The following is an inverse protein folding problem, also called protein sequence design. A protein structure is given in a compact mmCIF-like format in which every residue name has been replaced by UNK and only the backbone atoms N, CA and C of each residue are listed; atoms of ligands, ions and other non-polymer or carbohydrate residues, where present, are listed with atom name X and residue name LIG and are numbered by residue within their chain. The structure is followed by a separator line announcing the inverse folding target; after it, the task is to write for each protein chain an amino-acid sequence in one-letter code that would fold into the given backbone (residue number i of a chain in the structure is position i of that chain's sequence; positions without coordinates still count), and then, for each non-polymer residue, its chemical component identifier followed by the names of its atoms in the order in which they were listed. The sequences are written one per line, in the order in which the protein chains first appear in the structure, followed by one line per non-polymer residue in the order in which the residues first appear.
data_IF_535474020497
#
_entry.id   IF_535474020497
#
_cell.length_a   1.000
_cell.length_b   1.000
_cell.length_c   1.000
_cell.angle_alpha   90.00
_cell.angle_beta   90.00
_cell.angle_gamma   90.00
#
_symmetry.space_group_name_H-M   'P 1'
#
loop_
_entity.id
_entity.type
_entity.pdbx_description
1 polymer ?
#
# COMPACT_ATOMS: atom_id res chain seq x y z
N UNK A 1 20.24 -5.99 1.32
CA UNK A 1 18.71 -6.01 1.55
C UNK A 1 18.10 -4.14 1.39
N UNK A 2 17.36 -4.09 0.59
CA UNK A 2 17.47 -2.40 0.17
C UNK A 2 16.31 -1.79 0.97
N UNK A 3 16.29 -0.80 1.91
CA UNK A 3 15.57 -0.15 2.74
C UNK A 3 14.23 0.55 1.96
N UNK A 4 14.44 0.16 0.31
CA UNK A 4 12.85 0.54 -0.25
C UNK A 4 11.82 0.61 0.18
N UNK A 5 11.90 -0.38 1.00
CA UNK A 5 10.45 -1.11 1.46
C UNK A 5 9.75 0.12 2.26
N UNK A 6 10.35 0.89 2.92
CA UNK A 6 10.33 1.83 3.94
C UNK A 6 9.57 3.10 3.32
N UNK A 7 10.01 2.85 1.75
CA UNK A 7 9.64 4.57 0.74
C UNK A 7 8.80 3.94 0.17
N UNK A 8 7.46 3.53 0.56
CA UNK A 8 5.83 2.99 -0.03
C UNK A 8 6.45 2.27 -1.49
N UNK A 9 7.41 2.14 -2.14
CA UNK A 9 7.61 0.50 -2.79
C UNK A 9 6.46 -0.60 -2.33
N UNK A 10 5.14 -0.33 -3.05
CA UNK A 10 4.07 -1.52 -2.77
C UNK A 10 3.82 -1.92 -3.79
N UNK A 11 4.22 -1.64 -4.68
CA UNK A 11 4.74 -1.44 -6.12
C UNK A 11 5.48 -2.56 -6.50
N UNK A 12 5.12 -3.89 -6.97
CA UNK A 12 6.28 -4.55 -7.32
C UNK A 12 7.25 -3.55 -8.72
N UNK A 13 8.55 -3.93 -8.22
CA UNK A 13 9.64 -2.87 -9.08
C UNK A 13 9.24 -2.99 -10.49
N UNK A 14 8.81 -4.09 -11.38
CA UNK A 14 8.18 -4.08 -12.52
C UNK A 14 6.94 -3.78 -13.08
N UNK A 15 5.87 -3.47 -11.95
CA UNK A 15 4.84 -3.12 -12.10
C UNK A 15 4.45 -1.49 -11.43
N UNK A 16 5.38 -0.78 -11.75
CA UNK A 16 4.91 0.72 -11.30
C UNK A 16 4.46 1.74 -12.20
N UNK A 17 2.80 1.35 -11.85
CA UNK A 17 2.11 2.08 -12.64
C UNK A 17 2.89 3.85 -13.30
N UNK A 18 2.85 3.94 -14.27
CA UNK A 18 3.92 5.27 -15.41
C UNK A 18 2.71 6.40 -14.74
N UNK A 19 1.58 6.00 -14.80
CA UNK A 19 0.67 7.60 -14.72
C UNK A 19 0.03 7.68 -13.18
N UNK A 20 0.29 8.70 -12.43
CA UNK A 20 -0.31 8.89 -11.26
C UNK A 20 -1.48 9.21 -11.05
N UNK A 21 -2.75 8.99 -12.00
CA UNK A 21 -4.10 8.05 -12.25
C UNK A 21 -4.11 6.71 -12.06
N UNK A 22 -3.26 6.23 -12.76
CA UNK A 22 -3.25 4.79 -12.12
C UNK A 22 -3.08 4.26 -10.92
N UNK A 23 -2.23 4.97 -10.58
CA UNK A 23 -1.41 5.02 -9.25
C UNK A 23 -2.74 4.93 -7.86
N UNK A 24 -4.00 6.23 -8.26
CA UNK A 24 -5.02 6.65 -7.27
C UNK A 24 -5.59 6.06 -7.24
N UNK A 25 -5.99 5.49 -8.97
CA UNK A 25 -6.95 3.70 -8.89
C UNK A 25 -6.98 3.01 -7.76
N UNK A 26 -5.44 2.63 -7.98
CA UNK A 26 -5.07 1.55 -7.30
C UNK A 26 -5.72 1.56 -5.84
N UNK A 27 -4.62 2.48 -5.39
CA UNK A 27 -5.23 3.17 -3.30
C UNK A 27 -6.43 3.77 -3.47
N UNK A 28 -7.05 3.81 -4.22
CA UNK A 28 -8.46 4.11 -3.97
C UNK A 28 -9.14 2.84 -3.92
N UNK A 29 -9.16 1.56 -4.99
CA UNK A 29 -10.03 0.49 -4.62
C UNK A 29 -9.40 -0.41 -3.58
N UNK A 30 -7.88 -0.24 -2.97
CA UNK A 30 -6.96 -0.78 -2.03
C UNK A 30 -7.80 -0.25 -1.11
N UNK A 31 -7.97 0.92 -0.63
CA UNK A 31 -8.75 1.19 0.93
C UNK A 31 -9.96 0.88 0.55
N UNK A 32 -10.79 0.84 -0.59
CA UNK A 32 -12.20 0.71 -0.27
C UNK A 32 -12.20 -1.15 0.25
N UNK A 33 -11.35 -1.78 -0.33
CA UNK A 33 -11.30 -3.49 0.00
C UNK A 33 -10.58 -3.06 2.03
N UNK A 34 -9.74 -2.05 1.94
CA UNK A 34 -9.58 -2.13 3.59
C UNK A 34 -10.77 -1.87 4.40
N UNK A 35 -11.14 -0.74 3.95
CA UNK A 35 -12.69 0.24 4.82
C UNK A 35 -13.47 -1.22 5.29
N UNK A 36 -13.49 -2.05 3.64
CA UNK A 36 -14.86 -3.40 4.35
C UNK A 36 -14.22 -4.31 5.12
N UNK A 37 -13.28 -4.34 5.66
CA UNK A 37 -12.49 -4.86 6.79
C UNK A 37 -12.52 -3.95 8.39
N UNK A 38 -13.98 -3.89 9.08
CA UNK A 38 -13.91 -3.58 10.62
C UNK A 38 -12.70 -3.85 11.24
N UNK A 39 -12.46 -5.08 11.15
CA UNK A 39 -11.36 -6.25 12.38
C UNK A 39 -10.06 -5.49 11.77
N UNK A 40 -9.50 -5.32 10.85
CA UNK A 40 -8.23 -5.04 10.33
C UNK A 40 -7.74 -3.08 10.37
N UNK A 41 -8.98 -2.79 10.34
CA UNK A 41 -9.29 -1.39 10.79
C UNK A 41 -8.66 -1.37 12.58
N UNK A 42 -9.79 -2.26 13.50
CA UNK A 42 -9.47 -2.73 14.73
C UNK A 42 -8.21 -2.78 15.38
N UNK A 43 -8.03 -3.78 14.39
CA UNK A 43 -6.25 -4.41 14.79
C UNK A 43 -5.37 -3.09 14.72
N UNK A 44 -4.99 -2.58 13.39
CA UNK A 44 -4.72 -1.60 13.36
C UNK A 44 -4.35 -0.27 14.33
N UNK A 45 -5.91 0.18 14.67
CA UNK A 45 -5.92 1.35 15.95
C UNK A 45 -5.30 1.03 17.58
N UNK A 46 -5.64 -0.69 17.75
CA UNK A 46 -5.32 -1.47 19.15
C UNK A 46 -3.55 -1.39 18.99
N UNK A 47 -2.67 -1.78 17.85
CA UNK A 47 -1.84 -1.83 17.84
C UNK A 47 -0.98 -0.27 17.86
N UNK A 48 -1.60 0.51 16.83
CA UNK A 48 -1.07 1.99 16.93
C UNK A 48 -1.62 2.37 18.37
N UNK A 49 -2.14 2.57 19.18
CA UNK A 49 -2.63 3.29 20.90
C UNK A 49 -2.00 1.99 21.44
N UNK A 50 -1.65 1.31 21.48
CA UNK A 50 -0.71 -0.39 22.15
C UNK A 50 0.89 0.44 22.26
N UNK A 51 1.71 1.18 20.78
CA UNK A 51 2.61 1.32 20.69
C UNK A 51 2.82 3.02 21.13
N UNK A 52 2.07 3.69 21.33
CA UNK A 52 1.74 5.36 21.97
C UNK A 52 1.50 5.48 22.72
N UNK A 53 1.12 4.52 23.88
CA UNK A 53 1.00 4.28 25.35
C UNK A 53 2.46 3.41 25.75
N UNK A 54 2.72 2.99 25.30
CA UNK A 54 4.15 2.04 25.89
C UNK A 54 5.20 3.44 25.65
N UNK A 55 5.03 3.99 24.52
CA UNK A 55 6.32 5.33 23.85
C UNK A 55 6.07 6.53 25.37
N UNK A 56 4.51 6.42 25.48
CA UNK A 56 3.95 7.54 26.90
C UNK A 56 4.23 7.24 27.89
N UNK A 57 4.18 5.98 28.54
CA UNK A 57 4.37 4.93 29.32
C UNK A 57 5.98 4.86 30.13
N UNK A 58 6.47 4.61 28.99
CA UNK A 58 8.43 4.78 29.44
C UNK A 58 8.80 6.64 29.92
N UNK A 59 8.14 7.42 29.08
CA UNK A 59 8.51 8.44 29.03
C UNK A 59 7.91 8.92 30.28
N UNK A 60 6.81 9.10 30.77
CA UNK A 60 6.50 9.20 31.85
C UNK A 60 7.31 8.43 33.42
N UNK A 61 7.62 6.88 33.02
CA UNK A 61 7.91 6.28 33.82
C UNK A 61 9.25 6.35 34.07
N UNK A 62 10.22 6.87 33.12
CA UNK A 62 11.62 6.87 33.14
C UNK A 62 12.36 8.26 33.26
N UNK A 63 11.46 9.34 32.93
CA UNK A 63 11.86 10.82 32.66
C UNK A 63 11.52 11.39 34.27
N UNK A 64 12.82 11.75 35.19
CA UNK A 64 12.72 12.45 36.36
C UNK A 64 11.55 13.75 35.88
N UNK A 65 11.08 14.07 36.90
CA UNK A 65 10.00 15.25 37.10
C UNK A 65 10.39 16.30 36.33
N UNK A 66 11.76 16.65 37.45
CA UNK A 66 12.23 18.14 37.25
C UNK A 66 12.88 18.18 35.40
N UNK A 67 13.36 16.87 34.92
CA UNK A 67 13.76 17.03 33.24
C UNK A 67 12.97 16.86 32.42
N UNK A 68 11.31 16.62 32.74
CA UNK A 68 10.58 16.59 31.67
C UNK A 68 9.99 18.19 30.99
N UNK A 69 10.12 18.91 31.46
CA UNK A 69 10.14 20.77 30.74
C UNK A 69 11.44 20.58 30.35
N UNK A 70 12.65 20.46 29.70
CA UNK A 70 14.03 20.50 29.34
C UNK A 70 13.46 20.08 27.76
N UNK A 71 13.66 21.56 26.87
CA UNK A 71 12.98 21.38 25.81
C UNK A 71 13.75 20.29 25.10
N UNK A 72 15.05 20.02 24.91
CA UNK A 72 15.48 18.76 24.48
C UNK A 72 15.03 17.38 24.98
N UNK A 73 14.19 17.56 25.86
CA UNK A 73 13.49 16.34 26.53
C UNK A 73 12.16 16.04 25.69
N UNK A 74 11.82 17.26 25.51
CA UNK A 74 10.18 17.55 24.95
C UNK A 74 10.78 17.11 22.87
N UNK A 75 11.33 17.65 22.96
CA UNK A 75 11.94 17.49 21.42
C UNK A 75 12.13 16.05 20.78
N UNK A 76 13.09 15.52 21.98
CA UNK A 76 13.41 13.84 21.79
C UNK A 76 12.10 12.98 22.37
N UNK A 77 10.94 13.55 22.93
CA UNK A 77 9.93 12.40 23.33
C UNK A 77 8.96 12.67 21.95
N UNK A 78 8.63 14.11 21.38
CA UNK A 78 7.61 14.03 20.10
C UNK A 78 8.05 13.44 19.10
N UNK A 79 9.71 13.82 18.45
CA UNK A 79 10.54 12.84 18.11
C UNK A 79 10.13 11.25 17.51
N UNK A 80 10.57 10.77 19.04
CA UNK A 80 10.39 9.56 19.45
C UNK A 80 8.89 9.41 19.27
N UNK A 81 7.69 9.40 19.28
CA UNK A 81 6.36 9.32 19.07
C UNK A 81 5.96 9.53 17.41
N UNK A 82 6.73 10.70 16.74
CA UNK A 82 6.28 10.44 15.67
C UNK A 82 7.01 9.33 14.48
N UNK A 83 8.61 8.88 15.12
CA UNK A 83 9.48 7.71 14.56
C UNK A 83 8.41 6.48 14.86
N UNK A 84 8.19 6.19 16.24
CA UNK A 84 7.46 5.36 16.77
C UNK A 84 6.28 5.15 15.95
N UNK A 85 5.52 6.23 15.31
CA UNK A 85 4.16 6.09 14.88
C UNK A 85 4.53 5.84 13.74
N UNK A 86 5.45 6.61 13.05
CA UNK A 86 5.90 6.54 11.50
C UNK A 86 6.48 4.88 11.15
N UNK A 87 6.94 4.63 12.01
CA UNK A 87 7.15 3.23 11.87
C UNK A 87 6.10 2.08 11.85
N UNK A 88 5.23 2.51 13.16
CA UNK A 88 4.19 1.27 13.22
C UNK A 88 3.05 1.29 12.26
N UNK A 89 2.97 2.51 11.53
CA UNK A 89 2.32 2.44 10.45
C UNK A 89 2.82 2.04 9.27
N UNK A 90 4.11 2.47 9.01
CA UNK A 90 5.12 1.38 7.55
C UNK A 90 4.59 0.07 7.77
N UNK A 91 4.86 -0.24 8.66
CA UNK A 91 4.74 -2.04 9.30
C UNK A 91 3.57 -2.73 9.12
N UNK A 92 2.27 -1.87 9.49
CA UNK A 92 1.36 -2.48 9.87
C UNK A 92 0.35 -1.86 8.12
N UNK A 93 0.35 -0.83 7.18
CA UNK A 93 0.52 -0.76 5.74
C UNK A 93 0.89 -2.08 5.03
N UNK A 94 2.34 -2.70 5.71
CA UNK A 94 2.81 -3.16 4.75
C UNK A 94 2.45 -4.57 4.95
N UNK A 95 1.96 -4.76 6.04
CA UNK A 95 1.43 -6.53 6.42
C UNK A 95 -0.05 -6.26 6.09
N UNK A 96 -0.70 -5.49 6.45
CA UNK A 96 -2.25 -5.74 5.94
C UNK A 96 -3.12 -5.34 4.59
N UNK A 97 -2.16 -4.00 4.54
CA UNK A 97 -2.64 -3.49 2.99
C UNK A 97 -2.25 -3.85 1.93
N UNK A 98 -0.86 -4.52 1.63
CA UNK A 98 -0.39 -5.49 0.65
C UNK A 98 -1.51 -6.50 0.31
N UNK A 99 -2.04 -7.02 0.79
CA UNK A 99 -3.13 -8.18 0.45
C UNK A 99 -4.54 -7.38 -0.07
N UNK A 100 -4.66 -5.87 -0.04
CA UNK A 100 -5.41 -4.91 -0.76
C UNK A 100 -5.37 -4.57 -2.06
N UNK A 101 -3.69 -4.29 -2.67
CA UNK A 101 -3.36 -3.40 -3.35
C UNK A 101 -3.33 -4.68 -4.34
N UNK A 102 -2.72 -5.98 -3.61
CA UNK A 102 -2.50 -7.01 -4.78
C UNK A 102 -3.81 -7.55 -5.10
N UNK A 103 -4.88 -7.50 -4.73
CA UNK A 103 -6.12 -7.71 -4.96
C UNK A 103 -6.93 -6.56 -5.69
N UNK A 104 -6.19 -5.39 -5.23
CA UNK A 104 -6.88 -4.18 -6.34
C UNK A 104 -6.15 -4.32 -8.13
N UNK A 105 -5.06 -4.70 -7.45
CA UNK A 105 -4.23 -5.02 -8.84
C UNK A 105 -4.68 -6.06 -9.62
N UNK A 106 -4.99 -7.10 -9.27
CA UNK A 106 -5.72 -8.22 -9.81
C UNK A 106 -7.59 -7.82 -10.35
N UNK A 107 -7.85 -7.38 -9.68
CA UNK A 107 -9.33 -6.63 -10.25
C UNK A 107 -8.92 -5.40 -11.61
N UNK A 108 -8.30 -4.25 -11.67
CA UNK A 108 -7.80 -3.94 -12.54
C UNK A 108 -6.89 -4.49 -14.07
N UNK A 109 -7.29 -6.06 -13.62
CA UNK A 109 -6.42 -7.01 -15.20
C UNK A 109 -4.92 -7.05 -15.12
N UNK A 110 -4.37 -6.49 -13.90
CA UNK A 110 -2.97 -7.06 -13.40
C UNK A 110 -3.01 -8.34 -12.68
N UNK A 111 -2.64 -9.65 -13.48
CA UNK A 111 -2.71 -10.98 -12.89
C UNK A 111 -1.35 -10.87 -11.90
N UNK A 112 -1.52 -11.11 -10.29
CA UNK A 112 -0.28 -10.86 -9.72
C UNK A 112 -1.04 -12.00 -8.67
N UNK A 113 -0.26 -12.78 -8.08
CA UNK A 113 -0.92 -13.73 -6.75
C UNK A 113 -1.06 -12.86 -5.09
N UNK A 114 -2.34 -12.89 -5.12
CA UNK A 114 -2.61 -12.14 -3.66
C UNK A 114 -1.35 -12.51 -2.30
N UNK A 115 -1.09 -13.82 -2.59
CA UNK A 115 -0.45 -14.18 -1.28
C UNK A 115 0.98 -13.84 -1.50
N UNK A 116 1.97 -14.36 -2.17
CA UNK A 116 2.99 -13.60 -2.75
C UNK A 116 3.56 -12.46 -3.82
N UNK A 117 2.77 -12.00 -4.24
CA UNK A 117 3.15 -10.60 -4.93
C UNK A 117 3.07 -11.07 -6.36
N UNK A 118 3.77 -12.45 -6.59
CA UNK A 118 4.32 -12.83 -7.95
C UNK A 118 3.38 -12.25 -9.25
N UNK A 119 4.02 -11.86 -10.45
CA UNK A 119 3.37 -11.48 -11.55
C UNK A 119 3.04 -12.78 -11.97
N UNK A 120 1.98 -12.78 -12.45
CA UNK A 120 1.25 -14.21 -13.32
C UNK A 120 0.76 -13.84 -14.96
N UNK A 121 1.49 -12.76 -15.72
CA UNK A 121 1.35 -11.98 -16.67
C UNK A 121 2.02 -13.56 -17.77
N UNK A 122 1.48 -14.18 -18.82
CA UNK A 122 2.24 -14.82 -19.45
C UNK A 122 2.33 -16.54 -18.97
N UNK A 123 1.43 -16.54 -17.29
CA UNK A 123 1.35 -17.82 -17.14
C UNK A 123 -0.27 -18.64 -17.04
N UNK A 124 -0.19 -19.07 -18.32
CA UNK A 124 -1.79 -19.74 -18.78
C UNK A 124 -2.11 -21.02 -18.13
N UNK A 125 -3.35 -20.95 -17.37
CA UNK A 125 -3.90 -21.92 -16.46
C UNK A 125 -3.30 -22.17 -15.16
N UNK A 126 -2.59 -22.13 -14.58
CA UNK A 126 -2.16 -22.94 -13.41
C UNK A 126 -3.11 -22.88 -11.93
N UNK A 127 -3.90 -23.32 -11.72
CA UNK A 127 -4.38 -22.77 -10.78
C UNK A 127 -3.68 -22.09 -9.30
N UNK A 128 -2.77 -22.41 -9.19
CA UNK A 128 -1.68 -22.26 -8.18
C UNK A 128 -0.34 -21.80 -8.82
N UNK A 129 -0.24 -21.16 -7.68
CA UNK A 129 1.28 -19.84 -8.21
C UNK A 129 2.13 -20.66 -8.04
N UNK A 130 3.31 -20.58 -8.97
CA UNK A 130 4.73 -21.47 -9.29
C UNK A 130 5.62 -20.98 -8.12
N UNK A 131 5.34 -19.80 -7.32
CA UNK A 131 6.33 -18.96 -6.14
C UNK A 131 6.05 -19.64 -4.86
N UNK A 132 4.74 -19.86 -4.88
CA UNK A 132 3.77 -19.79 -2.81
C UNK A 132 3.10 -20.77 -3.09
N UNK A 133 2.96 -21.74 -4.22
CA UNK A 133 1.44 -22.93 -4.29
C UNK A 133 0.57 -22.18 -3.93
N UNK A 134 0.12 -21.11 -3.73
CA UNK A 134 -1.46 -20.58 -3.73
C UNK A 134 -2.40 -20.29 -4.49
N UNK A 135 -3.33 -20.72 -4.11
CA UNK A 135 -4.62 -20.53 -5.16
C UNK A 135 -5.21 -19.43 -4.65
N UNK A 136 -5.39 -19.05 -6.09
CA UNK A 136 -5.88 -17.48 -6.75
C UNK A 136 -7.51 -17.75 -5.62
N UNK A 137 -7.69 -16.74 -4.55
CA UNK A 137 -9.06 -16.45 -4.24
C UNK A 137 -9.91 -16.50 -5.47
N UNK A 138 -11.19 -16.18 -5.27
CA UNK A 138 -12.43 -16.43 -6.47
C UNK A 138 -12.34 -15.00 -6.15
N UNK A 139 -12.74 -14.04 -7.30
CA UNK A 139 -12.95 -13.18 -7.58
C UNK A 139 -14.32 -12.06 -6.63
N UNK A 140 -13.74 -11.21 -5.98
CA UNK A 140 -14.51 -10.71 -4.80
C UNK A 140 -15.96 -10.29 -5.84
N UNK A 141 -16.81 -10.20 -5.67
CA UNK A 141 -18.04 -9.64 -6.07
C UNK A 141 -18.00 -8.07 -5.67
N UNK A 142 -17.22 -7.05 -6.46
CA UNK A 142 -17.33 -5.45 -6.19
C UNK A 142 -18.29 -4.90 -6.74
N UNK A 143 -18.70 -3.83 -6.24
CA UNK A 143 -19.95 -2.99 -6.82
C UNK A 143 -19.29 -3.01 -8.45
N UNK A 144 -19.90 -2.72 -9.71
CA UNK A 144 -19.55 -2.08 -10.22
C UNK A 144 -18.72 -0.85 -10.33
N UNK A 145 -17.20 -1.17 -10.28
CA UNK A 145 -16.09 0.21 -10.12
C UNK A 145 -16.36 -0.20 -11.25
N UNK A 146 -16.65 0.95 -12.11
CA UNK A 146 -16.44 1.19 -13.71
C UNK A 146 -14.75 1.86 -13.48
N UNK A 147 -14.11 0.96 -14.21
CA UNK A 147 -12.82 1.48 -14.37
C UNK A 147 -12.68 2.74 -15.51
N UNK A 148 -11.57 4.21 -14.61
CA UNK A 148 -11.72 5.47 -15.62
C UNK A 148 -11.42 5.09 -16.91
N UNK A 149 -11.94 4.75 -17.94
CA UNK A 149 -11.89 4.59 -19.11
C UNK A 149 -10.85 5.04 -19.85
N UNK A 150 -10.31 4.18 -19.97
CA UNK A 150 -8.43 4.18 -20.46
C UNK A 150 -8.82 5.25 -21.69
N UNK A 151 -8.04 6.44 -21.05
CA UNK A 151 -8.38 7.79 -22.17
C UNK A 151 -7.85 7.10 -23.56
N UNK A 152 -8.38 7.03 -24.59
CA UNK A 152 -8.27 6.06 -26.22
C UNK A 152 -7.13 6.53 -26.31
N UNK A 153 -5.96 5.76 -25.99
CA UNK A 153 -4.27 5.91 -26.51
C UNK A 153 -4.63 6.00 -28.04
N UNK A 154 -5.39 5.71 -28.64
CA UNK A 154 -5.56 5.36 -29.89
C UNK A 154 -5.62 7.28 -31.25
N UNK A 155 -5.79 7.98 -29.89
CA UNK A 155 -5.47 9.59 -31.20
C UNK A 155 -4.14 9.92 -31.46
N UNK A 156 -3.04 9.41 -31.55
CA UNK A 156 -1.69 9.73 -31.87
C UNK A 156 -1.27 9.49 -32.81
N UNK A 157 -1.71 8.42 -34.17
CA UNK A 157 -1.71 8.32 -35.14
C UNK A 157 -2.22 9.50 -36.73
N UNK A 158 -1.54 10.81 -36.73
CA UNK A 158 -2.31 11.20 -38.25
C UNK A 158 -1.68 12.72 -38.47
N UNK A 159 -0.61 13.04 -38.42
CA UNK A 159 -0.25 14.12 -38.63
C UNK A 159 0.24 13.79 -40.08
N UNK A 160 -0.40 14.03 -40.49
CA UNK A 160 0.14 13.98 -42.70
C UNK A 160 0.88 15.16 -42.44
N UNK A 161 1.97 15.14 -42.69
CA UNK A 161 3.24 15.86 -43.31
C UNK A 161 3.22 15.54 -45.15
N UNK A 162 1.87 15.75 -45.78
CA UNK A 162 1.81 15.61 -46.99
C UNK A 162 1.80 17.13 -47.60
N UNK A 163 2.55 17.47 -48.49
CA UNK A 163 2.66 18.52 -49.65
C UNK A 163 3.57 19.91 -49.30
N UNK A 164 5.07 19.90 -50.10
CA UNK A 164 5.29 20.74 -51.02
C UNK A 164 6.61 20.42 -51.81
N UNK A 165 6.42 19.89 -52.93
CA UNK A 165 5.74 20.86 -54.30
C UNK A 165 6.90 22.39 -54.14
#
# INVERSE_FOLDING_TARGET
MSLRWLWQDYFDPEHRPRESRERLAVVRLANAYFMRRPALGAVYLVVTLLVMATVIGTYLGFVPRPQRNHPWVLVAFVGGLLAAHYLTHSLLCHALYRSCIRRALTHLGTPVCVRCGHSRRGIVSTRACPECGGMNPPALDLPDFDPPVAADSTGATDRGDGAAS
#
